data_IF_994294828077
#
_entry.id   IF_994294828077
#
_cell.length_a   1.000
_cell.length_b   1.000
_cell.length_c   1.000
_cell.angle_alpha   90.00
_cell.angle_beta   90.00
_cell.angle_gamma   90.00
#
_symmetry.space_group_name_H-M   'P 1'
#
loop_
_entity.id
_entity.type
_entity.pdbx_description
1 polymer ?
#
# COMPACT_ATOMS: atom_id res chain seq x y z
N UNK A 1 -2.71 -8.32 0.77
CA UNK A 1 -4.53 -8.59 0.31
C UNK A 1 -4.58 -9.17 -0.44
N UNK A 2 -3.72 -8.91 -1.73
CA UNK A 2 -4.27 -10.26 -2.75
C UNK A 2 -4.50 -11.61 -2.19
N UNK A 3 -3.33 -12.11 -1.08
CA UNK A 3 -3.14 -13.63 -1.22
C UNK A 3 -4.57 -14.21 -0.78
N UNK A 4 -5.27 -14.08 0.06
CA UNK A 4 -6.55 -14.39 0.02
C UNK A 4 -7.34 -14.74 -1.19
N UNK A 5 -7.37 -13.81 -1.90
CA UNK A 5 -8.13 -13.97 -3.23
C UNK A 5 -7.42 -14.99 -3.88
N UNK A 6 -6.06 -15.11 -3.87
CA UNK A 6 -4.92 -16.18 -5.14
C UNK A 6 -5.23 -17.48 -3.96
N UNK A 7 -5.64 -17.89 -3.03
CA UNK A 7 -6.12 -19.16 -2.34
C UNK A 7 -7.34 -19.55 -2.83
N UNK A 8 -8.52 -18.52 -2.84
CA UNK A 8 -9.80 -18.78 -3.03
C UNK A 8 -9.94 -19.27 -4.26
N UNK A 9 -8.93 -18.69 -5.20
CA UNK A 9 -8.81 -18.70 -6.73
C UNK A 9 -8.32 -20.37 -6.82
N UNK A 10 -7.40 -20.60 -6.29
CA UNK A 10 -6.93 -21.93 -6.00
C UNK A 10 -7.98 -23.16 -5.33
N UNK A 11 -8.45 -22.74 -4.61
CA UNK A 11 -9.52 -23.67 -3.68
C UNK A 11 -10.31 -23.74 -5.34
N UNK A 12 -10.82 -22.55 -5.96
CA UNK A 12 -12.17 -23.43 -6.95
C UNK A 12 -11.74 -23.63 -8.44
N UNK A 13 -10.24 -24.63 -8.29
CA UNK A 13 -9.49 -24.72 -9.52
C UNK A 13 -9.23 -24.14 -10.36
N UNK A 14 -9.49 -22.86 -10.38
CA UNK A 14 -8.97 -21.88 -11.04
C UNK A 14 -7.29 -21.51 -10.85
N UNK A 15 -6.98 -21.13 -12.22
CA UNK A 15 -5.17 -20.96 -12.22
C UNK A 15 -4.78 -19.99 -11.26
N UNK A 16 -3.58 -20.36 -10.81
CA UNK A 16 -3.25 -19.58 -9.67
C UNK A 16 -2.72 -17.92 -10.07
N UNK A 17 -3.16 -16.63 -9.65
CA UNK A 17 -2.37 -15.76 -9.92
C UNK A 17 -1.17 -14.96 -9.42
N UNK A 18 -0.81 -14.81 -10.65
CA UNK A 18 0.77 -14.07 -9.82
C UNK A 18 0.73 -12.95 -8.63
N UNK A 19 1.57 -12.54 -8.09
CA UNK A 19 1.53 -11.68 -7.44
C UNK A 19 1.22 -10.64 -8.36
N UNK A 20 0.68 -9.30 -7.69
CA UNK A 20 0.72 -7.63 -8.60
C UNK A 20 1.81 -7.48 -8.74
N UNK A 21 2.03 -6.78 -9.62
CA UNK A 21 3.18 -6.08 -10.23
C UNK A 21 3.05 -4.39 -8.95
N UNK A 22 4.21 -4.11 -8.73
CA UNK A 22 4.76 -2.92 -7.93
C UNK A 22 3.61 -1.86 -8.03
N UNK A 23 3.55 -2.07 -9.38
CA UNK A 23 2.18 -0.44 -10.18
C UNK A 23 0.97 -0.61 -9.21
N UNK A 24 0.33 -2.16 -9.62
CA UNK A 24 -0.96 -2.91 -9.20
C UNK A 24 -0.97 -3.14 -7.73
N UNK A 25 0.35 -2.88 -6.98
CA UNK A 25 0.37 -2.65 -5.50
C UNK A 25 0.21 -1.13 -4.90
N UNK A 26 0.87 0.04 -5.54
CA UNK A 26 1.36 0.92 -5.12
C UNK A 26 -0.48 1.37 -5.21
N UNK A 27 -1.08 1.52 -6.10
CA UNK A 27 -2.73 1.77 -6.77
C UNK A 27 -3.29 1.23 -5.59
N UNK A 28 -3.54 -0.14 -5.35
CA UNK A 28 -4.19 -0.86 -4.43
C UNK A 28 -4.02 -0.26 -2.61
N UNK A 29 -2.46 0.13 -2.61
CA UNK A 29 -2.46 0.76 -1.02
C UNK A 29 -3.25 1.67 -1.13
N UNK A 30 -2.96 2.88 -2.65
CA UNK A 30 -3.56 3.93 -2.22
C UNK A 30 -4.99 3.87 -1.90
N UNK A 31 -5.76 3.10 -2.68
CA UNK A 31 -7.43 2.99 -2.86
C UNK A 31 -7.76 2.74 -1.21
N UNK A 32 -6.94 1.26 -1.16
CA UNK A 32 -7.12 1.43 0.72
C UNK A 32 -6.82 2.22 1.61
N UNK A 33 -5.80 2.91 1.20
CA UNK A 33 -5.52 4.21 2.48
C UNK A 33 -6.91 5.12 2.30
N UNK A 34 -7.39 5.50 1.13
CA UNK A 34 -8.42 6.22 1.03
C UNK A 34 -9.57 5.90 1.47
N UNK A 35 -10.19 4.64 1.22
CA UNK A 35 -11.31 3.76 1.55
C UNK A 35 -10.98 4.04 3.66
N UNK A 36 -9.88 3.66 4.20
CA UNK A 36 -9.58 4.01 5.63
C UNK A 36 -10.01 5.22 6.14
N UNK A 37 -9.60 6.17 5.34
CA UNK A 37 -9.84 7.65 6.02
C UNK A 37 -11.12 8.00 5.67
N UNK A 38 -12.13 7.62 4.80
CA UNK A 38 -13.80 7.70 4.36
C UNK A 38 -14.80 7.00 5.53
N UNK A 39 -13.82 5.56 5.90
CA UNK A 39 -14.74 4.95 6.67
C UNK A 39 -14.54 5.61 8.27
N UNK A 40 -13.24 5.74 8.61
CA UNK A 40 -12.80 5.95 9.86
C UNK A 40 -13.16 7.57 10.55
N UNK A 41 -12.65 8.72 9.29
CA UNK A 41 -12.93 9.88 9.72
C UNK A 41 -11.03 10.49 9.55
N UNK A 42 -11.30 11.21 9.17
CA UNK A 42 -9.14 11.67 8.31
C UNK A 42 -8.09 11.22 9.71
N UNK A 43 -8.75 11.30 10.98
CA UNK A 43 -7.35 11.38 12.02
C UNK A 43 -7.14 10.07 12.68
N UNK A 44 -8.67 9.34 13.14
CA UNK A 44 -8.38 7.79 13.14
C UNK A 44 -7.89 7.28 12.26
N UNK A 45 -8.35 7.63 10.83
CA UNK A 45 -7.95 6.98 9.38
C UNK A 45 -6.46 6.65 9.43
N UNK A 46 -5.44 7.73 9.35
CA UNK A 46 -4.55 7.57 9.32
C UNK A 46 -3.75 6.57 10.63
N UNK A 47 -4.25 7.07 11.63
CA UNK A 47 -3.46 6.14 13.25
C UNK A 47 -3.83 4.92 12.67
N UNK A 48 -5.01 4.44 11.52
CA UNK A 48 -5.03 3.10 11.25
C UNK A 48 -4.41 2.91 10.01
N UNK A 49 -4.24 3.04 9.45
CA UNK A 49 -3.44 3.12 8.48
C UNK A 49 -2.11 2.99 8.44
N UNK A 50 -1.07 3.75 9.29
CA UNK A 50 0.10 3.53 9.82
C UNK A 50 0.82 1.74 10.06
N UNK A 51 -0.12 1.22 10.34
CA UNK A 51 0.23 -0.40 10.29
C UNK A 51 0.07 -1.00 9.25
N UNK A 52 -0.95 -1.07 8.41
CA UNK A 52 -0.76 -1.30 7.06
C UNK A 52 -0.03 -1.05 6.08
N UNK A 53 0.10 0.10 6.10
CA UNK A 53 1.48 0.84 5.22
C UNK A 53 2.90 0.42 5.88
N UNK A 54 3.12 0.20 7.04
CA UNK A 54 4.12 -0.86 7.47
C UNK A 54 4.25 -2.14 6.97
N UNK A 55 3.05 -3.16 6.68
CA UNK A 55 2.92 -4.28 5.77
C UNK A 55 3.18 -4.15 4.20
N UNK A 56 2.70 -3.05 3.74
CA UNK A 56 2.85 -3.05 2.64
C UNK A 56 4.34 -2.96 1.91
N UNK A 57 4.60 -2.45 3.13
CA UNK A 57 5.86 -1.59 1.76
C UNK A 57 7.45 -2.80 2.70
N UNK A 58 7.05 -3.66 3.26
CA UNK A 58 7.91 -4.72 3.84
C UNK A 58 8.92 -5.48 2.70
N UNK A 59 9.67 -5.53 2.86
CA UNK A 59 10.80 -5.89 2.15
C UNK A 59 11.24 -5.01 1.05
N UNK A 60 10.75 -4.27 0.85
CA UNK A 60 11.28 -2.98 -0.53
C UNK A 60 12.30 -2.19 0.06
N UNK A 61 13.14 -1.64 -0.46
CA UNK A 61 14.41 -0.61 -0.17
C UNK A 61 14.02 0.43 0.17
N UNK A 62 14.72 0.91 1.38
CA UNK A 62 14.09 1.79 1.90
C UNK A 62 13.07 2.15 2.99
N UNK A 63 12.84 0.65 3.13
CA UNK A 63 11.16 0.86 4.03
C UNK A 63 11.54 0.40 5.44
N UNK A 64 12.42 0.46 5.93
CA UNK A 64 12.70 0.79 7.25
C UNK A 64 12.71 2.01 7.48
N UNK A 65 13.17 3.22 7.07
CA UNK A 65 13.43 4.32 6.85
C UNK A 65 11.91 5.39 6.39
N UNK A 66 11.26 4.83 5.63
CA UNK A 66 10.28 5.03 5.14
C UNK A 66 9.19 4.95 6.51
N UNK A 67 9.08 3.87 6.75
CA UNK A 67 7.52 3.16 8.14
C UNK A 67 8.19 3.98 9.45
N UNK A 68 10.00 4.48 9.61
CA UNK A 68 10.01 5.11 10.83
C UNK A 68 9.22 6.72 10.60
N UNK A 69 9.80 7.40 9.65
CA UNK A 69 9.11 8.81 9.11
C UNK A 69 7.78 8.82 9.03
N UNK A 70 6.54 7.53 8.45
CA UNK A 70 5.45 7.75 8.47
C UNK A 70 4.40 7.69 9.03
N UNK A 71 5.05 7.04 10.28
CA UNK A 71 4.55 7.07 11.85
C UNK A 71 4.70 7.83 12.88
N UNK A 72 5.47 9.57 12.66
CA UNK A 72 5.21 10.30 13.13
C UNK A 72 4.53 11.52 12.18
N UNK A 73 3.52 11.38 11.05
CA UNK A 73 2.99 12.09 10.75
C UNK A 73 1.77 12.18 10.68
N UNK A 74 0.54 13.00 11.23
CA UNK A 74 -0.79 12.83 11.01
C UNK A 74 -1.59 13.56 10.16
N UNK A 75 -1.13 14.50 9.31
CA UNK A 75 -1.52 15.33 8.21
C UNK A 75 -1.56 13.73 6.98
N UNK A 76 -2.93 13.60 6.53
CA UNK A 76 -3.45 12.43 5.32
C UNK A 76 -2.46 12.69 4.51
N UNK A 77 -2.85 14.15 4.52
CA UNK A 77 -1.90 14.13 2.55
C UNK A 77 -0.64 14.25 2.62
N UNK A 78 0.20 14.66 3.53
CA UNK A 78 1.44 14.37 3.38
C UNK A 78 1.53 12.89 3.66
N UNK A 79 1.27 11.92 4.17
CA UNK A 79 1.56 10.63 4.12
C UNK A 79 1.26 10.03 2.48
N UNK A 80 0.17 10.66 1.41
CA UNK A 80 0.14 10.20 0.54
C UNK A 80 1.09 10.57 0.02
N UNK A 81 1.80 11.98 -0.26
CA UNK A 81 2.90 12.37 -1.01
C UNK A 81 3.81 11.74 -0.45
N UNK A 82 4.04 10.67 0.93
CA UNK A 82 5.28 9.97 1.39
C UNK A 82 5.53 8.84 0.58
N UNK A 83 3.80 7.98 0.66
CA UNK A 83 3.84 7.25 -0.43
C UNK A 83 4.24 6.82 -2.07
N UNK A 84 3.95 8.41 -2.53
CA UNK A 84 4.16 8.54 -4.03
C UNK A 84 6.10 8.56 -4.14
N UNK A 85 6.42 9.39 -3.32
CA UNK A 85 8.08 9.32 -3.31
C UNK A 85 8.11 7.91 -3.17
N UNK A 86 8.10 7.31 -2.00
CA UNK A 86 8.96 5.60 -1.73
C UNK A 86 8.51 4.99 -2.42
N UNK A 87 7.21 4.98 -4.16
CA UNK A 87 7.03 4.28 -5.18
C UNK A 87 7.68 4.63 -6.03
N UNK A 88 7.57 6.02 -6.31
CA UNK A 88 8.12 6.09 -7.48
C UNK A 88 9.90 5.84 -8.05
N UNK A 89 10.56 5.32 -7.24
CA UNK A 89 11.70 4.92 -8.02
C UNK A 89 11.46 2.86 -8.65
N UNK A 90 10.49 2.72 -7.88
CA UNK A 90 10.12 1.15 -7.81
C UNK A 90 9.16 1.13 -8.90
N UNK A 91 8.39 2.09 -9.36
CA UNK A 91 7.17 2.24 -9.97
C UNK A 91 7.45 1.74 -11.90
N UNK A 92 6.98 1.23 -12.66
CA UNK A 92 7.39 0.75 -13.70
C UNK A 92 7.37 2.31 -14.38
N UNK A 93 8.92 2.76 -15.18
CA UNK A 93 9.08 4.00 -15.99
C UNK A 93 7.88 3.67 -16.69
N UNK A 94 6.56 4.26 -16.87
CA UNK A 94 5.48 4.23 -18.01
C UNK A 94 6.27 5.25 -19.14
N UNK A 95 6.81 4.48 -19.93
CA UNK A 95 7.02 5.23 -21.21
C UNK A 95 6.09 6.70 -21.58
N UNK A 96 7.07 7.34 -21.46
CA UNK A 96 6.53 9.08 -22.01
C UNK A 96 6.37 8.82 -23.38
#
# INVERSE_FOLDING_TARGET
PWLLGQVMQALAGAPSRADPSIDEQYALIIEHYHAMLEHYGEHVGVNIARKHLGWYTKGLTGSAEFRNAVNQVPDSRTVLTMLARFYEPLLSKAAA
#
